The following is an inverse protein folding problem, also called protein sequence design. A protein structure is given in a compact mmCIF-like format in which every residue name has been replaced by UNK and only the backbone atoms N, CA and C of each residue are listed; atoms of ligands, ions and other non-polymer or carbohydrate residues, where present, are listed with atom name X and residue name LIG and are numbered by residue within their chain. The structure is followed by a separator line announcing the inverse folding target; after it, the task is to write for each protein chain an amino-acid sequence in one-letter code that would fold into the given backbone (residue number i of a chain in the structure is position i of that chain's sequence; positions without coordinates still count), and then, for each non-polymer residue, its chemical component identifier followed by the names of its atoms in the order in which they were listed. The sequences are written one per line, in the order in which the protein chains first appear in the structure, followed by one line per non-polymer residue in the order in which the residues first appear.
data_IF_973221477464
#
_entry.id   IF_973221477464
#
_cell.length_a   1.000
_cell.length_b   1.000
_cell.length_c   1.000
_cell.angle_alpha   90.00
_cell.angle_beta   90.00
_cell.angle_gamma   90.00
#
_symmetry.space_group_name_H-M   'P 1'
#
loop_
_entity.id
_entity.type
_entity.pdbx_description
1 polymer ?
#
# COMPACT_ATOMS: atom_id res chain seq x y z
N UNK A 1 65.04 -59.33 62.45
CA UNK A 1 64.58 -60.57 61.57
C UNK A 1 63.21 -59.90 61.21
N UNK A 2 63.08 -59.33 60.43
CA UNK A 2 62.31 -59.28 58.85
C UNK A 2 61.27 -59.17 58.82
N UNK A 3 60.71 -58.88 57.61
CA UNK A 3 59.89 -58.59 56.80
C UNK A 3 58.40 -59.57 57.02
N UNK A 4 57.10 -58.73 56.81
CA UNK A 4 56.29 -58.63 55.85
C UNK A 4 54.92 -57.57 55.71
N UNK A 5 54.81 -56.48 55.27
CA UNK A 5 54.49 -56.18 53.47
C UNK A 5 52.60 -55.94 53.75
N UNK A 6 52.47 -54.40 53.16
CA UNK A 6 51.78 -54.20 52.39
C UNK A 6 50.16 -54.54 52.47
N UNK A 7 49.39 -53.16 52.70
CA UNK A 7 48.23 -53.12 51.41
C UNK A 7 47.13 -52.90 51.35
N UNK A 8 46.39 -52.03 51.94
CA UNK A 8 45.22 -51.93 51.42
C UNK A 8 44.72 -50.06 51.90
N UNK A 9 45.19 -48.89 51.48
CA UNK A 9 44.43 -48.13 50.69
C UNK A 9 43.19 -47.70 50.90
N UNK A 10 42.59 -46.28 51.21
CA UNK A 10 41.23 -45.82 50.78
C UNK A 10 40.40 -45.56 52.18
N UNK A 11 39.54 -44.51 52.69
CA UNK A 11 38.91 -43.78 51.84
C UNK A 11 38.53 -42.40 53.14
N UNK A 12 38.98 -41.22 52.80
CA UNK A 12 38.82 -40.15 53.39
C UNK A 12 37.26 -39.91 52.61
N UNK A 13 36.34 -40.30 53.69
CA UNK A 13 35.16 -39.75 53.86
C UNK A 13 34.37 -38.17 54.58
N UNK A 14 34.86 -37.62 53.31
CA UNK A 14 34.57 -36.36 53.19
C UNK A 14 33.43 -35.77 52.53
N UNK A 15 32.61 -35.27 53.55
CA UNK A 15 30.84 -35.52 53.15
C UNK A 15 30.45 -34.01 52.68
N UNK A 16 31.27 -33.96 50.88
CA UNK A 16 30.42 -32.88 50.70
C UNK A 16 29.30 -32.92 50.03
N UNK A 17 28.22 -31.74 51.01
CA UNK A 17 27.03 -31.34 50.59
C UNK A 17 27.39 -30.48 49.61
N UNK A 18 26.62 -31.33 48.48
CA UNK A 18 26.67 -31.35 47.04
C UNK A 18 25.71 -30.23 46.83
N UNK A 19 25.17 -29.20 46.95
CA UNK A 19 24.19 -27.74 46.61
C UNK A 19 24.18 -28.04 45.17
N UNK A 20 22.72 -29.10 44.93
CA UNK A 20 22.79 -29.31 43.32
C UNK A 20 22.40 -28.08 43.02
N UNK A 21 22.59 -27.04 42.39
CA UNK A 21 22.17 -25.72 41.88
C UNK A 21 21.63 -25.92 40.12
N UNK A 22 20.20 -26.88 40.26
CA UNK A 22 19.66 -27.11 39.28
C UNK A 22 19.12 -25.67 37.83
N UNK A 23 20.11 -24.81 37.82
CA UNK A 23 20.03 -24.50 36.34
C UNK A 23 19.02 -24.37 35.92
N UNK A 24 18.07 -23.92 35.79
CA UNK A 24 16.99 -23.98 34.89
C UNK A 24 17.44 -22.77 33.95
N UNK A 25 17.63 -23.71 32.93
CA UNK A 25 17.55 -22.53 31.66
C UNK A 25 15.97 -22.70 31.12
N UNK A 26 15.96 -21.15 31.50
CA UNK A 26 14.87 -20.66 30.70
C UNK A 26 15.34 -20.31 29.37
N UNK A 27 14.22 -20.44 28.25
CA UNK A 27 14.42 -20.03 26.79
C UNK A 27 14.58 -19.10 26.71
N UNK A 28 15.51 -18.52 25.75
CA UNK A 28 15.03 -16.97 25.75
C UNK A 28 14.40 -16.77 24.32
N UNK A 29 14.10 -16.07 24.04
CA UNK A 29 13.31 -15.41 22.51
C UNK A 29 13.96 -13.95 22.48
N UNK A 30 14.27 -13.89 21.07
CA UNK A 30 15.25 -12.70 20.18
C UNK A 30 14.56 -12.53 19.07
N UNK A 31 13.78 -11.43 19.10
CA UNK A 31 12.83 -10.87 17.84
C UNK A 31 13.64 -9.84 17.22
N UNK A 32 14.21 -10.01 15.62
CA UNK A 32 15.10 -8.82 15.32
C UNK A 32 14.13 -8.33 14.26
N UNK A 33 14.06 -7.41 13.46
CA UNK A 33 13.67 -6.86 12.45
C UNK A 33 14.24 -6.08 11.36
N UNK A 34 14.26 -5.94 10.02
CA UNK A 34 14.65 -5.06 9.25
C UNK A 34 13.37 -4.75 8.07
N UNK A 35 13.56 -3.26 8.37
CA UNK A 35 14.05 -2.08 9.54
C UNK A 35 13.97 -2.46 10.86
N UNK A 36 15.50 -1.77 11.66
CA UNK A 36 14.82 -1.98 13.42
C UNK A 36 13.81 -1.11 13.93
N UNK A 37 13.42 -0.86 15.20
CA UNK A 37 12.21 -0.37 15.58
C UNK A 37 11.43 -0.48 15.60
N UNK A 38 10.83 -1.77 14.66
CA UNK A 38 9.22 -2.09 14.61
C UNK A 38 8.67 -2.46 16.10
N UNK A 39 7.53 -1.95 16.14
CA UNK A 39 6.61 -2.61 17.15
C UNK A 39 6.26 -3.95 16.83
N UNK A 40 6.50 -4.95 18.51
CA UNK A 40 6.24 -5.99 18.79
C UNK A 40 5.04 -6.36 19.31
N UNK A 41 3.66 -7.22 19.28
CA UNK A 41 2.73 -7.06 19.58
C UNK A 41 2.48 -8.47 19.35
N UNK A 42 1.90 -8.87 21.41
CA UNK A 42 1.45 -10.51 21.44
C UNK A 42 -0.07 -10.28 21.08
N UNK A 43 -0.48 -11.24 20.24
CA UNK A 43 -2.22 -11.63 20.39
C UNK A 43 -2.19 -13.16 20.61
N UNK A 44 -3.07 -12.86 21.37
CA UNK A 44 -4.00 -14.57 22.34
C UNK A 44 -5.61 -14.48 21.37
N UNK A 45 -5.63 -16.08 20.89
CA UNK A 45 -6.83 -16.15 20.79
C UNK A 45 -7.47 -15.47 21.54
N UNK A 46 -8.89 -15.12 20.84
CA UNK A 46 -10.01 -13.93 21.55
C UNK A 46 -10.01 -12.97 22.38
N UNK A 47 -8.63 -12.66 21.86
CA UNK A 47 -7.64 -11.24 23.01
C UNK A 47 -7.19 -10.11 21.46
N UNK A 48 -7.35 -8.80 22.23
CA UNK A 48 -7.07 -7.76 21.07
C UNK A 48 -4.79 -7.44 21.39
N UNK A 49 -4.48 -7.76 20.75
CA UNK A 49 -3.06 -7.40 20.28
C UNK A 49 -2.89 -6.60 21.33
N UNK A 50 -1.55 -6.90 22.09
CA UNK A 50 -0.77 -5.98 23.29
C UNK A 50 0.17 -5.88 23.13
N UNK A 51 0.69 -5.07 23.04
CA UNK A 51 2.26 -4.28 22.09
C UNK A 51 3.37 -4.51 23.72
N UNK A 52 4.16 -5.54 23.04
CA UNK A 52 5.23 -6.08 23.91
C UNK A 52 6.58 -5.30 23.76
N UNK A 53 6.65 -5.11 22.76
CA UNK A 53 8.02 -3.71 22.53
C UNK A 53 8.31 -3.52 21.31
N UNK A 54 9.92 -3.17 21.19
CA UNK A 54 10.19 -3.01 19.51
C UNK A 54 11.73 -3.78 19.49
N UNK A 55 11.86 -3.99 18.52
CA UNK A 55 12.94 -4.42 17.41
C UNK A 55 14.22 -3.61 17.89
N UNK A 56 15.19 -4.40 18.36
CA UNK A 56 15.40 -5.71 18.68
C UNK A 56 14.56 -5.92 20.04
N UNK A 57 14.32 -6.50 20.28
CA UNK A 57 13.39 -7.55 21.63
C UNK A 57 13.91 -8.69 21.96
N UNK A 58 14.71 -9.01 23.79
CA UNK A 58 14.91 -10.32 24.18
C UNK A 58 13.87 -10.69 25.21
N UNK A 59 12.76 -11.30 25.64
CA UNK A 59 12.33 -11.86 25.93
C UNK A 59 12.52 -13.32 26.58
N UNK A 60 12.02 -13.72 27.90
CA UNK A 60 11.79 -15.26 28.20
C UNK A 60 10.82 -15.74 27.56
N UNK A 61 10.68 -16.95 26.79
CA UNK A 61 10.13 -17.61 25.87
C UNK A 61 8.38 -18.01 26.92
N UNK A 62 8.48 -18.17 28.06
CA UNK A 62 7.49 -18.27 28.66
C UNK A 62 6.78 -16.88 28.97
N UNK A 63 6.70 -15.80 28.94
CA UNK A 63 6.07 -14.82 28.81
C UNK A 63 5.45 -14.75 27.25
N UNK A 64 5.83 -15.80 26.32
CA UNK A 64 4.83 -15.36 24.90
C UNK A 64 3.82 -16.34 25.52
N UNK A 65 4.03 -17.36 25.85
CA UNK A 65 3.28 -18.92 26.16
C UNK A 65 2.64 -19.39 27.35
N UNK A 66 2.04 -18.27 28.29
CA UNK A 66 2.03 -18.28 29.97
C UNK A 66 0.69 -18.93 29.96
N UNK A 67 -0.19 -19.19 29.00
CA UNK A 67 -1.51 -19.57 29.05
C UNK A 67 -1.69 -21.01 28.43
N UNK A 68 -2.18 -22.44 29.15
CA UNK A 68 -3.06 -23.89 28.57
C UNK A 68 -3.85 -23.37 27.63
N UNK A 69 -3.28 -23.72 26.60
CA UNK A 69 -4.76 -24.20 25.63
C UNK A 69 -4.48 -23.39 24.27
N UNK A 70 -4.14 -22.29 24.53
CA UNK A 70 -3.86 -21.30 23.38
C UNK A 70 -2.55 -21.54 22.32
N UNK A 71 -3.02 -20.68 21.27
CA UNK A 71 -1.61 -20.60 20.34
C UNK A 71 -1.66 -19.01 20.84
N UNK A 72 -0.08 -18.31 20.74
CA UNK A 72 0.01 -17.02 20.30
C UNK A 72 0.43 -16.60 18.95
N UNK A 73 0.21 -15.55 18.46
CA UNK A 73 0.53 -14.91 17.20
C UNK A 73 1.96 -13.35 17.58
N UNK A 74 3.12 -13.53 17.55
CA UNK A 74 3.56 -12.40 17.45
C UNK A 74 3.29 -11.72 16.23
N UNK A 75 2.78 -10.40 16.63
CA UNK A 75 2.68 -9.43 15.32
C UNK A 75 4.24 -8.08 15.57
N UNK A 76 4.86 -8.32 14.11
CA UNK A 76 5.74 -7.31 13.71
C UNK A 76 5.39 -6.33 12.54
N UNK A 77 5.21 -4.93 13.03
CA UNK A 77 4.72 -4.18 12.05
C UNK A 77 5.50 -2.90 12.79
N UNK A 78 5.62 -1.88 11.58
CA UNK A 78 6.09 -0.57 11.32
C UNK A 78 5.75 -0.02 10.41
N UNK A 79 5.14 1.39 10.57
CA UNK A 79 4.79 2.51 9.85
C UNK A 79 5.10 2.34 8.57
N UNK A 80 4.44 2.62 7.37
CA UNK A 80 5.08 2.25 5.91
C UNK A 80 5.72 0.50 5.47
N UNK A 81 5.49 -0.31 6.56
CA UNK A 81 6.09 -1.30 5.99
C UNK A 81 4.66 -2.52 6.07
N UNK A 82 4.41 -3.35 5.34
CA UNK A 82 3.71 -4.52 5.33
C UNK A 82 3.77 -5.44 7.29
N UNK A 83 2.67 -5.45 7.42
CA UNK A 83 2.85 -6.36 8.94
C UNK A 83 3.16 -7.99 8.98
N UNK A 84 4.03 -8.62 9.12
CA UNK A 84 4.11 -10.01 9.51
C UNK A 84 3.70 -10.43 10.52
N UNK A 85 2.97 -11.44 10.90
CA UNK A 85 1.83 -12.33 11.36
C UNK A 85 2.76 -13.59 11.86
N UNK A 86 3.70 -14.08 12.85
CA UNK A 86 3.93 -15.68 13.45
C UNK A 86 3.19 -16.13 14.23
N UNK A 87 3.25 -17.10 13.77
CA UNK A 87 2.21 -18.33 14.91
C UNK A 87 3.05 -18.82 16.06
N UNK A 88 3.22 -18.71 17.09
CA UNK A 88 4.41 -19.31 18.39
C UNK A 88 3.59 -20.79 18.20
N UNK A 89 4.20 -21.81 18.12
CA UNK A 89 3.86 -22.90 18.38
C UNK A 89 3.89 -23.49 19.83
N UNK A 90 3.23 -24.21 20.60
CA UNK A 90 3.83 -24.43 22.19
C UNK A 90 4.70 -25.03 22.73
N UNK A 91 5.51 -25.62 21.72
CA UNK A 91 6.71 -27.36 21.41
C UNK A 91 7.83 -26.52 22.05
N UNK A 92 8.12 -25.37 22.60
CA UNK A 92 9.13 -24.32 22.36
C UNK A 92 10.11 -23.87 23.68
N UNK A 93 9.74 -25.52 24.49
CA UNK A 93 10.18 -25.09 25.90
C UNK A 93 11.64 -25.67 26.52
N UNK A 94 12.62 -25.44 25.36
CA UNK A 94 13.91 -25.47 25.81
C UNK A 94 15.02 -24.80 25.40
N UNK A 95 15.14 -24.56 24.03
CA UNK A 95 15.66 -23.80 23.11
C UNK A 95 15.61 -22.14 22.90
N UNK A 96 16.60 -21.62 23.19
CA UNK A 96 16.50 -20.32 22.46
C UNK A 96 16.06 -20.16 21.03
N UNK A 97 15.15 -19.39 21.46
CA UNK A 97 14.54 -18.62 19.97
C UNK A 97 15.09 -17.43 19.13
N UNK A 98 15.46 -17.11 17.83
CA UNK A 98 15.91 -15.61 17.37
C UNK A 98 14.69 -15.89 15.92
N UNK A 99 13.94 -15.01 16.11
CA UNK A 99 12.75 -14.38 14.91
C UNK A 99 13.66 -13.36 14.41
N UNK A 100 13.97 -13.79 12.67
CA UNK A 100 14.10 -12.68 11.99
C UNK A 100 13.49 -11.88 11.14
N UNK A 101 12.87 -10.59 11.34
CA UNK A 101 11.68 -10.39 10.04
C UNK A 101 12.42 -9.58 8.83
N UNK A 102 12.38 -9.54 7.76
CA UNK A 102 12.49 -8.53 7.19
C UNK A 102 11.18 -8.01 6.27
N UNK A 103 11.10 -6.64 6.91
CA UNK A 103 9.64 -6.24 6.81
C UNK A 103 9.77 -5.74 5.12
N UNK A 104 8.50 -5.81 4.50
CA UNK A 104 8.95 -5.32 3.09
C UNK A 104 7.64 -3.87 3.15
N UNK A 105 7.98 -2.83 2.22
CA UNK A 105 7.42 -1.57 2.50
C UNK A 105 6.52 -1.95 2.13
N UNK A 106 5.48 -1.03 2.57
CA UNK A 106 3.94 -1.21 2.55
C UNK A 106 3.67 -0.40 0.93
N UNK A 107 4.44 -0.57 -0.17
CA UNK A 107 4.43 0.15 -1.70
C UNK A 107 3.04 -0.56 -2.75
N UNK A 108 2.18 -0.04 -2.56
CA UNK A 108 0.82 -0.07 -3.15
C UNK A 108 1.70 -0.61 -4.50
N UNK A 109 1.12 -1.63 -5.19
CA UNK A 109 1.59 -2.77 -6.88
C UNK A 109 2.01 -1.23 -7.15
N UNK A 110 2.78 -1.27 -8.39
CA UNK A 110 3.16 -0.65 -9.54
C UNK A 110 1.92 -0.33 -10.20
N UNK A 111 1.47 -1.18 -10.40
CA UNK A 111 0.22 -0.95 -11.51
C UNK A 111 -0.54 0.00 -10.94
N UNK A 112 -1.51 -0.17 -9.55
CA UNK A 112 -2.01 1.04 -8.58
C UNK A 112 -1.17 2.03 -8.53
N UNK A 113 -0.08 2.00 -8.16
CA UNK A 113 0.63 3.44 -8.05
C UNK A 113 0.64 4.33 -10.01
N UNK A 114 1.00 3.78 -10.98
CA UNK A 114 0.70 4.57 -12.11
C UNK A 114 -0.66 4.71 -12.69
N UNK A 115 -1.80 4.03 -11.36
CA UNK A 115 -3.11 4.65 -12.30
C UNK A 115 -3.23 5.55 -11.14
N UNK A 116 -2.94 5.34 -9.54
CA UNK A 116 -3.42 6.53 -9.06
C UNK A 116 -2.26 7.91 -9.13
N UNK A 117 -1.07 7.69 -9.99
CA UNK A 117 -0.58 9.32 -10.75
C UNK A 117 -1.13 9.55 -11.97
N UNK A 118 -1.40 9.00 -12.58
CA UNK A 118 -2.35 8.92 -13.96
C UNK A 118 -3.96 9.62 -13.91
N UNK A 119 -4.14 9.08 -12.48
CA UNK A 119 -5.43 9.90 -12.60
C UNK A 119 -5.60 11.52 -12.07
N UNK A 120 -4.54 11.36 -10.83
CA UNK A 120 -4.27 12.69 -10.68
C UNK A 120 -3.40 13.37 -11.81
N UNK A 121 -2.44 13.41 -12.45
CA UNK A 121 -2.03 14.12 -13.23
C UNK A 121 -3.10 14.47 -14.39
N UNK A 122 -4.40 13.36 -14.89
CA UNK A 122 -5.40 13.81 -15.65
C UNK A 122 -6.56 15.29 -14.51
N UNK A 123 -6.61 14.60 -13.91
CA UNK A 123 -7.30 15.87 -12.80
C UNK A 123 -6.86 17.24 -12.62
N UNK A 124 -5.37 17.12 -12.44
CA UNK A 124 -4.65 18.10 -12.30
C UNK A 124 -4.65 19.47 -13.51
N UNK A 125 -4.64 18.38 -14.68
CA UNK A 125 -4.36 19.08 -16.25
C UNK A 125 -5.76 19.37 -16.67
N UNK A 126 -7.45 18.66 -16.24
CA UNK A 126 -8.94 19.27 -16.28
C UNK A 126 -8.74 20.45 -15.42
N UNK A 127 -8.18 20.43 -14.36
CA UNK A 127 -8.44 21.57 -13.38
C UNK A 127 -7.90 22.56 -13.94
N UNK A 128 -6.32 22.62 -14.50
CA UNK A 128 -5.33 24.12 -15.23
C UNK A 128 -6.55 24.24 -16.55
N UNK A 129 -6.69 23.40 -17.21
CA UNK A 129 -7.65 23.16 -18.59
C UNK A 129 -9.11 24.28 -18.66
N UNK A 130 -9.44 23.92 -16.91
CA UNK A 130 -11.12 24.59 -17.00
C UNK A 130 -10.49 26.36 -16.60
N UNK A 131 -9.75 26.32 -15.95
CA UNK A 131 -8.98 27.58 -15.12
C UNK A 131 -8.27 29.06 -16.37
N UNK A 132 -7.20 27.97 -17.38
CA UNK A 132 -7.23 28.77 -18.37
C UNK A 132 -8.53 28.75 -19.21
N UNK A 133 -9.28 28.38 -19.44
CA UNK A 133 -10.67 28.62 -20.18
C UNK A 133 -11.63 29.85 -19.42
N UNK A 134 -11.83 29.86 -17.86
CA UNK A 134 -12.32 30.81 -17.36
C UNK A 134 -11.23 32.18 -17.30
N UNK A 135 -9.73 31.94 -17.85
CA UNK A 135 -9.29 33.49 -17.46
C UNK A 135 -9.23 33.95 -19.35
N UNK A 136 -9.87 33.10 -20.25
CA UNK A 136 -10.21 33.37 -22.07
C UNK A 136 -8.62 33.11 -22.31
N UNK A 137 -7.80 32.00 -21.77
CA UNK A 137 -6.61 31.38 -22.41
C UNK A 137 -6.97 30.58 -23.14
N UNK A 138 -7.77 30.58 -24.01
CA UNK A 138 -8.33 29.37 -25.17
C UNK A 138 -6.95 28.85 -25.85
N UNK A 139 -6.43 29.28 -26.06
CA UNK A 139 -5.06 28.85 -27.08
C UNK A 139 -4.19 27.91 -26.05
N UNK A 140 -3.51 28.13 -24.72
CA UNK A 140 -2.77 27.13 -23.87
C UNK A 140 -3.97 26.03 -23.31
N UNK A 141 -5.01 26.63 -22.88
CA UNK A 141 -6.10 25.92 -23.06
C UNK A 141 -5.95 24.59 -24.07
N UNK A 142 -6.12 24.76 -25.06
CA UNK A 142 -6.13 24.06 -26.27
C UNK A 142 -5.10 22.83 -26.11
N UNK A 143 -3.89 23.44 -26.18
CA UNK A 143 -2.94 22.68 -26.20
C UNK A 143 -2.63 22.08 -25.07
N UNK A 144 -2.86 22.60 -23.84
CA UNK A 144 -3.39 21.24 -22.61
C UNK A 144 -4.14 20.16 -22.85
N UNK A 145 -4.89 20.21 -23.50
CA UNK A 145 -6.53 19.00 -23.73
C UNK A 145 -5.63 18.29 -24.68
N UNK A 146 -5.34 18.82 -25.63
CA UNK A 146 -4.59 17.96 -26.96
C UNK A 146 -3.78 17.39 -26.31
N UNK A 147 -2.72 17.90 -25.67
CA UNK A 147 -2.19 16.38 -24.88
C UNK A 147 -2.50 15.94 -23.94
N UNK A 148 -3.62 16.13 -23.61
CA UNK A 148 -4.18 15.47 -22.21
C UNK A 148 -5.00 13.85 -22.79
N UNK A 149 -5.21 14.38 -24.42
CA UNK A 149 -6.40 13.63 -25.02
C UNK A 149 -5.54 12.47 -25.97
N UNK A 150 -4.15 12.95 -26.12
CA UNK A 150 -3.32 11.82 -26.76
C UNK A 150 -2.68 10.83 -25.51
N UNK A 151 -2.92 10.95 -24.23
CA UNK A 151 -2.65 9.99 -23.12
C UNK A 151 -4.00 8.96 -22.48
N UNK A 152 -5.16 9.80 -23.03
CA UNK A 152 -6.00 10.00 -22.10
C UNK A 152 -7.35 9.57 -23.18
N UNK A 153 -7.70 9.18 -24.28
CA UNK A 153 -8.33 9.51 -25.52
C UNK A 153 -9.81 8.94 -25.28
N UNK A 154 -10.25 8.14 -24.13
CA UNK A 154 -11.79 7.75 -23.79
C UNK A 154 -11.89 8.30 -22.37
N UNK A 155 -11.69 10.07 -22.47
CA UNK A 155 -12.11 10.51 -21.27
C UNK A 155 -13.16 11.25 -21.99
N UNK A 156 -14.29 10.89 -21.88
CA UNK A 156 -15.19 11.99 -22.86
C UNK A 156 -15.52 13.62 -22.11
N UNK A 157 -14.84 13.73 -21.39
CA UNK A 157 -14.64 15.00 -20.29
C UNK A 157 -13.95 16.08 -21.14
N UNK A 158 -12.50 15.44 -21.87
CA UNK A 158 -11.56 15.93 -22.00
C UNK A 158 -12.48 16.87 -23.66
N UNK A 159 -12.74 15.67 -24.29
CA UNK A 159 -13.44 16.07 -25.30
C UNK A 159 -14.76 17.18 -25.47
N UNK A 160 -15.49 17.38 -24.60
CA UNK A 160 -16.25 18.85 -24.44
C UNK A 160 -15.79 19.79 -24.23
N UNK A 161 -14.40 19.74 -22.94
CA UNK A 161 -13.76 20.52 -22.66
C UNK A 161 -12.80 21.39 -23.69
N UNK A 162 -12.49 20.62 -25.10
CA UNK A 162 -12.70 20.89 -26.51
C UNK A 162 -13.50 21.59 -26.93
N UNK A 163 -14.41 21.01 -27.01
CA UNK A 163 -15.54 21.50 -27.71
C UNK A 163 -15.99 22.79 -27.34
N UNK A 164 -15.87 23.06 -26.01
CA UNK A 164 -16.32 24.24 -25.54
C UNK A 164 -15.93 25.94 -25.79
N UNK A 165 -13.78 25.12 -26.22
CA UNK A 165 -12.84 25.76 -26.44
C UNK A 165 -13.24 26.51 -28.20
N UNK A 166 -13.75 25.05 -28.49
CA UNK A 166 -13.87 25.78 -30.51
C UNK A 166 -14.84 26.57 -30.26
N UNK A 167 -16.18 26.12 -29.59
CA UNK A 167 -17.64 26.84 -29.27
C UNK A 167 -17.19 28.58 -29.40
N UNK A 168 -16.05 28.49 -27.94
CA UNK A 168 -16.03 30.01 -27.68
C UNK A 168 -14.92 30.90 -28.85
N UNK A 169 -14.33 29.94 -29.70
CA UNK A 169 -13.53 30.64 -30.78
C UNK A 169 -14.33 30.77 -31.79
N UNK A 170 -15.53 30.63 -31.58
CA UNK A 170 -16.70 30.65 -32.81
C UNK A 170 -16.08 29.24 -33.84
N UNK A 171 -15.48 28.65 -33.88
CA UNK A 171 -14.93 27.40 -34.68
C UNK A 171 -15.88 26.56 -34.75
N UNK A 172 -17.45 26.22 -35.10
CA UNK A 172 -18.51 25.87 -34.79
C UNK A 172 -18.62 24.08 -35.76
N UNK A 173 -17.83 24.13 -36.12
CA UNK A 173 -17.57 22.78 -36.98
C UNK A 173 -16.09 22.17 -36.06
N UNK A 174 -14.97 22.64 -35.64
CA UNK A 174 -14.65 22.08 -34.43
C UNK A 174 -15.14 21.31 -33.61
N UNK A 175 -16.08 22.35 -32.94
CA UNK A 175 -16.56 22.41 -31.51
C UNK A 175 -17.25 20.74 -31.87
N UNK A 176 -18.33 21.22 -33.08
CA UNK A 176 -19.25 19.98 -33.27
C UNK A 176 -19.00 18.56 -32.88
N UNK A 177 -17.96 18.34 -33.84
CA UNK A 177 -15.92 17.29 -34.30
C UNK A 177 -16.65 17.00 -32.59
N UNK A 178 -15.92 17.64 -31.77
CA UNK A 178 -15.31 17.23 -30.69
C UNK A 178 -16.46 17.15 -29.68
N UNK A 179 -17.46 17.72 -29.37
CA UNK A 179 -18.99 16.93 -28.78
C UNK A 179 -19.02 15.60 -29.73
N UNK A 180 -19.38 15.74 -30.65
CA UNK A 180 -19.87 13.88 -31.16
C UNK A 180 -18.62 13.34 -30.51
N UNK A 181 -17.47 13.27 -30.81
CA UNK A 181 -16.33 12.19 -30.16
C UNK A 181 -16.72 12.10 -28.83
N UNK A 182 -16.95 12.69 -28.22
CA UNK A 182 -17.33 13.31 -26.45
C UNK A 182 -19.08 12.10 -26.21
N UNK A 183 -19.92 12.15 -27.31
CA UNK A 183 -20.29 11.39 -27.52
C UNK A 183 -20.92 10.22 -27.39
N UNK A 184 -19.65 9.75 -28.46
CA UNK A 184 -19.21 8.03 -28.78
C UNK A 184 -18.96 7.66 -27.55
N UNK A 185 -18.34 8.40 -27.11
CA UNK A 185 -17.55 7.72 -25.53
C UNK A 185 -18.38 7.63 -23.99
N UNK A 186 -18.83 8.65 -24.38
CA UNK A 186 -20.12 8.90 -23.37
C UNK A 186 -21.32 8.94 -23.89
N UNK A 187 -21.87 8.53 -24.10
CA UNK A 187 -23.48 8.74 -24.98
C UNK A 187 -24.48 8.98 -23.71
N UNK A 188 -25.28 10.10 -24.42
CA UNK A 188 -26.74 10.38 -23.56
C UNK A 188 -26.27 11.49 -22.58
N UNK A 189 -25.29 11.95 -22.33
CA UNK A 189 -25.17 12.61 -21.66
C UNK A 189 -25.62 14.75 -21.92
N UNK A 190 -26.65 14.88 -21.38
CA UNK A 190 -27.08 15.92 -21.78
C UNK A 190 -26.77 17.13 -21.93
N UNK A 191 -25.85 17.67 -21.45
CA UNK A 191 -24.77 19.29 -21.47
C UNK A 191 -24.24 18.92 -23.30
N UNK A 192 -23.95 17.55 -23.54
CA UNK A 192 -22.87 17.41 -24.82
C UNK A 192 -24.19 17.03 -26.09
N UNK A 193 -25.62 16.60 -25.53
CA UNK A 193 -26.08 16.28 -26.81
C UNK A 193 -26.90 17.81 -27.14
N UNK A 194 -27.45 18.68 -26.16
CA UNK A 194 -27.77 20.04 -26.12
C UNK A 194 -26.61 20.93 -26.87
N UNK A 195 -25.44 20.52 -26.48
CA UNK A 195 -24.42 21.76 -27.49
C UNK A 195 -24.29 20.81 -29.13
N UNK A 196 -24.69 19.83 -29.36
CA UNK A 196 -24.33 19.32 -30.46
C UNK A 196 -25.52 19.87 -31.39
N UNK A 197 -26.76 19.66 -30.82
CA UNK A 197 -27.85 20.17 -31.11
C UNK A 197 -28.04 21.44 -31.80
N UNK A 198 -27.32 22.37 -31.22
CA UNK A 198 -27.46 23.70 -31.17
C UNK A 198 -26.05 24.16 -32.42
N UNK A 199 -25.32 23.26 -32.42
CA UNK A 199 -24.27 23.16 -33.50
C UNK A 199 -24.67 23.12 -34.62
N UNK A 200 -25.28 21.94 -34.85
CA UNK A 200 -26.60 21.83 -36.14
C UNK A 200 -27.25 22.73 -36.42
N UNK A 201 -28.16 23.31 -35.72
CA UNK A 201 -28.94 24.13 -35.98
C UNK A 201 -28.11 25.54 -36.59
N UNK A 202 -27.64 26.20 -35.80
CA UNK A 202 -25.96 27.43 -36.53
C UNK A 202 -25.72 26.72 -37.53
N UNK A 203 -24.98 25.46 -37.67
CA UNK A 203 -24.71 24.86 -39.80
C UNK A 203 -26.06 25.19 -40.91
N UNK A 204 -27.22 24.97 -40.28
CA UNK A 204 -28.40 24.66 -40.91
C UNK A 204 -28.81 25.88 -41.37
N UNK A 205 -28.79 26.86 -40.68
CA UNK A 205 -29.14 28.21 -41.19
C UNK A 205 -27.53 29.22 -41.92
N UNK A 206 -26.17 28.46 -42.00
CA UNK A 206 -25.76 28.82 -42.56
C UNK A 206 -25.36 28.59 -43.71
N UNK A 207 -25.76 27.13 -44.09
CA UNK A 207 -26.19 26.87 -45.56
C UNK A 207 -27.51 27.11 -45.61
N UNK A 208 -27.83 28.31 -46.55
CA UNK A 208 -29.11 28.59 -47.21
C UNK A 208 -29.41 27.16 -47.62
N UNK A 209 -30.97 27.02 -47.79
CA UNK A 209 -31.10 26.34 -48.90
C UNK A 209 -31.44 26.86 -50.63
N UNK A 210 -30.52 26.24 -51.21
CA UNK A 210 -30.24 27.02 -52.07
C UNK A 210 -29.02 27.40 -52.94
N UNK A 211 -28.16 25.59 -53.13
CA UNK A 211 -27.18 25.32 -53.65
C UNK A 211 -27.56 24.40 -54.63
N UNK A 212 -29.14 23.94 -55.20
CA UNK A 212 -29.83 22.83 -56.17
C UNK A 212 -29.91 24.09 -57.41
N UNK A 213 -29.02 24.07 -58.06
CA UNK A 213 -29.54 24.63 -59.68
C UNK A 213 -28.21 23.82 -60.08
#
# INVERSE_FOLDING_TARGET
MKKQSNLFNKTVLFLLIGFSLNGCSVGLMSIRSTPEGAEVLLAREGSQPVKIGQTPLNLPADRVNNQPGQSAQIIVRKDGYKQENFLVPRVLFSSSIELSVMLSEDKLPAACTNQAQAAEKLSRGIAEAQFLIQTKDYQQAEILLNNLVVDNPNISVLWDLLGNIYYLKKDTQAALKAYEKSEVISPGRVNTIRMINKLRTIQTIRTPAGSDL
#
